data_IF_653018403470
#
_entry.id   IF_653018403470
#
_cell.length_a   1.000
_cell.length_b   1.000
_cell.length_c   1.000
_cell.angle_alpha   90.00
_cell.angle_beta   90.00
_cell.angle_gamma   90.00
#
_symmetry.space_group_name_H-M   'P 1'
#
loop_
_entity.id
_entity.type
_entity.pdbx_description
1 polymer ?
#
# COMPACT_ATOMS: atom_id res chain seq x y z
N UNK A 1 -5.22 -11.67 5.25
CA UNK A 1 -5.92 -9.94 4.99
C UNK A 1 -4.34 -8.83 4.72
N UNK A 2 -3.85 -9.20 3.27
CA UNK A 2 -3.07 -8.35 2.59
C UNK A 2 -3.43 -7.91 1.52
N UNK A 3 -3.00 -6.80 0.86
CA UNK A 3 -3.22 -6.08 0.12
C UNK A 3 -1.82 -5.70 -0.82
N UNK A 4 -2.31 -5.32 -2.29
CA UNK A 4 -1.04 -4.66 -2.92
C UNK A 4 -1.17 -3.20 -3.27
N UNK A 5 -0.29 -2.72 -2.43
CA UNK A 5 -0.66 -1.18 -2.28
C UNK A 5 0.91 -0.85 -3.51
N UNK A 6 0.59 0.25 -4.21
CA UNK A 6 1.79 0.99 -5.14
C UNK A 6 2.14 2.87 -3.71
N UNK A 7 2.86 2.54 -3.73
CA UNK A 7 3.92 3.89 -2.66
C UNK A 7 4.71 4.37 -3.92
N UNK A 8 5.44 5.34 -3.78
CA UNK A 8 6.46 6.18 -4.22
C UNK A 8 7.68 5.57 -3.63
N UNK A 9 8.92 5.46 -4.63
CA UNK A 9 10.07 4.70 -4.32
C UNK A 9 10.60 5.20 -2.89
N UNK A 10 10.35 6.63 -2.95
CA UNK A 10 11.41 6.72 -1.67
C UNK A 10 10.77 6.90 -0.10
N UNK A 11 9.25 6.44 -0.13
CA UNK A 11 8.84 5.88 0.85
C UNK A 11 8.22 4.48 0.93
N UNK A 12 9.41 3.49 0.16
CA UNK A 12 9.12 2.20 0.51
C UNK A 12 9.75 2.31 1.60
N UNK A 13 9.11 0.63 2.06
CA UNK A 13 9.86 -0.17 2.91
C UNK A 13 10.58 -1.38 2.46
N UNK A 14 11.40 -1.59 2.12
CA UNK A 14 11.84 -2.91 1.47
C UNK A 14 12.43 -4.54 2.23
N UNK A 15 11.62 -4.39 2.97
CA UNK A 15 10.57 -5.70 3.83
C UNK A 15 9.93 -5.81 3.74
N UNK A 16 9.06 -5.25 2.65
CA UNK A 16 7.35 -5.30 2.27
C UNK A 16 7.56 -4.95 0.81
N UNK A 17 8.65 -4.39 0.33
CA UNK A 17 8.34 -4.19 -1.21
C UNK A 17 8.53 -5.95 -2.01
N UNK A 18 7.41 -5.57 -2.88
CA UNK A 18 7.53 -7.21 -3.96
C UNK A 18 8.15 -6.66 -5.06
N UNK A 19 7.84 -5.74 -5.50
CA UNK A 19 9.04 -5.23 -7.04
C UNK A 19 8.83 -3.57 -6.41
N UNK A 20 9.96 -2.96 -6.72
CA UNK A 20 10.54 -1.28 -7.44
C UNK A 20 10.64 -1.47 -8.59
N UNK A 21 10.15 -0.36 -9.31
CA UNK A 21 9.95 0.26 -10.62
C UNK A 21 10.68 1.97 -10.71
N UNK A 22 11.87 1.58 -10.96
CA UNK A 22 12.87 2.80 -10.50
C UNK A 22 12.49 3.67 -11.61
N UNK A 23 12.15 3.63 -12.86
CA UNK A 23 12.24 4.49 -13.99
C UNK A 23 10.93 5.19 -14.29
N UNK A 24 9.88 4.64 -13.05
CA UNK A 24 8.45 5.31 -12.60
C UNK A 24 8.80 5.71 -11.10
N UNK A 25 9.73 5.49 -10.34
CA UNK A 25 9.37 6.17 -9.43
C UNK A 25 8.55 5.35 -8.85
N UNK A 26 8.63 4.57 -8.45
CA UNK A 26 7.30 3.29 -7.85
C UNK A 26 7.94 2.37 -7.05
N UNK A 27 7.14 1.96 -6.10
CA UNK A 27 7.21 0.59 -5.24
C UNK A 27 6.08 -0.39 -5.21
N UNK A 28 6.06 -1.63 -5.52
CA UNK A 28 4.37 -2.32 -5.01
C UNK A 28 4.92 -2.81 -4.12
N UNK A 29 4.34 -2.98 -2.47
CA UNK A 29 4.40 -3.39 -1.94
C UNK A 29 3.40 -3.96 -1.08
N UNK A 30 3.36 -5.48 -0.19
CA UNK A 30 2.41 -6.32 0.03
C UNK A 30 2.27 -5.56 1.81
N UNK A 31 0.75 -4.99 1.96
CA UNK A 31 0.65 -4.74 3.17
C UNK A 31 -0.03 -5.20 3.86
N UNK A 32 -0.40 -5.30 5.28
CA UNK A 32 -1.84 -5.76 6.38
C UNK A 32 -2.71 -4.66 5.55
N UNK A 33 -4.00 -5.40 5.71
CA UNK A 33 -5.25 -4.10 5.45
C UNK A 33 -5.32 -3.23 6.83
N UNK A 34 -4.33 -3.54 7.95
CA UNK A 34 -4.41 -2.96 9.40
C UNK A 34 -3.17 -1.83 9.18
N UNK A 35 -2.43 -1.89 8.02
CA UNK A 35 -1.78 -1.34 8.26
C UNK A 35 -1.69 0.25 7.33
N UNK A 36 -2.84 0.02 6.32
CA UNK A 36 -3.04 1.24 5.14
C UNK A 36 -3.67 2.02 5.85
N UNK A 37 -3.23 3.50 5.74
CA UNK A 37 -3.68 4.22 6.12
C UNK A 37 -5.30 4.94 4.96
N UNK A 38 -6.51 4.38 5.86
CA UNK A 38 -8.41 4.57 5.17
C UNK A 38 -7.95 5.92 4.41
N UNK A 39 -7.60 6.90 5.50
CA UNK A 39 -7.49 8.63 5.04
C UNK A 39 -7.00 8.60 3.41
N UNK A 40 -5.98 8.03 3.26
CA UNK A 40 -5.10 8.23 2.12
C UNK A 40 -5.27 7.20 0.85
N UNK A 41 -6.34 6.42 1.25
CA UNK A 41 -7.34 5.30 0.10
C UNK A 41 -8.01 5.99 -0.63
N UNK A 42 -8.41 5.33 -1.71
CA UNK A 42 -9.57 6.03 -2.45
C UNK A 42 -10.90 5.58 -1.90
N UNK A 43 -11.50 6.65 -2.13
CA UNK A 43 -13.03 6.52 -1.96
C UNK A 43 -13.56 4.91 -1.88
N UNK A 44 -13.14 4.79 -2.96
CA UNK A 44 -14.05 3.18 -2.89
C UNK A 44 -13.27 1.87 -1.94
N UNK A 45 -12.14 2.21 -1.49
CA UNK A 45 -11.16 1.14 -0.65
C UNK A 45 -11.78 1.58 0.90
N UNK A 46 -11.93 2.85 0.95
CA UNK A 46 -12.26 3.03 2.41
C UNK A 46 -12.80 2.22 3.62
N UNK A 47 -13.90 2.04 3.04
CA UNK A 47 -15.18 1.15 3.93
C UNK A 47 -14.56 -0.47 4.27
N UNK A 48 -14.20 -0.92 2.86
CA UNK A 48 -12.97 -1.93 2.97
C UNK A 48 -12.07 -2.02 3.96
N UNK A 49 -11.55 -0.90 3.94
CA UNK A 49 -10.06 -0.82 5.43
C UNK A 49 -10.93 -0.98 6.71
N UNK A 50 -12.26 -0.03 6.47
CA UNK A 50 -12.44 0.03 8.22
C UNK A 50 -13.17 -1.12 8.50
N UNK A 51 -13.99 -1.70 7.90
CA UNK A 51 -14.33 -3.51 7.95
C UNK A 51 -13.20 -3.89 8.89
N UNK A 52 -11.84 -4.16 8.06
CA UNK A 52 -11.49 -4.85 8.71
C UNK A 52 -9.96 -4.84 10.00
N UNK A 53 -10.88 -3.76 10.82
CA UNK A 53 -10.01 -3.27 11.78
C UNK A 53 -10.31 -3.72 13.32
#
# INVERSE_FOLDING_TARGET
NRRLIVVPAAEADEKRQVVAYPDLGWSVEHRRVENIEGAAAPAWLREGLAAGS
#
